data_IF_546862294925
#
_entry.id   IF_546862294925
#
_cell.length_a   1.000
_cell.length_b   1.000
_cell.length_c   1.000
_cell.angle_alpha   90.00
_cell.angle_beta   90.00
_cell.angle_gamma   90.00
#
_symmetry.space_group_name_H-M   'P 1'
#
loop_
_entity.id
_entity.type
_entity.pdbx_description
1 polymer ?
#
# COMPACT_ATOMS: atom_id res chain seq x y z
N UNK A 1 -12.28 15.50 -2.12
CA UNK A 1 -11.93 14.95 -2.79
C UNK A 1 -12.55 13.70 -2.96
N UNK A 2 -12.10 13.01 -1.35
CA UNK A 2 -12.98 11.77 -1.35
C UNK A 2 -14.12 11.93 0.08
N UNK A 3 -13.65 13.04 0.63
CA UNK A 3 -13.99 13.61 2.12
C UNK A 3 -13.87 12.52 2.70
N UNK A 4 -14.66 12.43 4.22
CA UNK A 4 -14.03 11.46 5.54
C UNK A 4 -13.82 10.02 5.15
N UNK A 5 -14.56 9.40 4.08
CA UNK A 5 -14.75 7.98 3.92
C UNK A 5 -13.28 7.31 2.62
N UNK A 6 -12.39 8.69 2.08
CA UNK A 6 -11.34 8.42 1.30
C UNK A 6 -12.06 7.42 -0.12
N UNK A 7 -11.15 6.63 -0.60
CA UNK A 7 -11.54 6.23 -2.41
C UNK A 7 -12.41 5.48 -1.68
N UNK A 8 -13.64 5.66 -2.30
CA UNK A 8 -14.72 4.15 -2.90
C UNK A 8 -14.07 2.96 -3.59
N UNK A 9 -13.48 2.24 -2.90
CA UNK A 9 -13.26 0.61 -3.70
C UNK A 9 -13.98 -0.17 -3.15
N UNK A 10 -14.48 -1.36 -3.93
CA UNK A 10 -14.94 -2.81 -3.40
C UNK A 10 -14.02 -3.49 -2.39
N UNK A 11 -14.79 -4.41 -1.60
CA UNK A 11 -14.22 -4.72 -0.31
C UNK A 11 -13.07 -5.65 -0.73
N UNK A 12 -13.43 -5.97 -2.33
CA UNK A 12 -12.37 -7.30 -3.14
C UNK A 12 -11.39 -6.77 -3.15
N UNK A 13 -10.91 -5.41 -3.41
CA UNK A 13 -9.72 -4.68 -4.00
C UNK A 13 -8.64 -4.75 -2.69
N UNK A 14 -7.78 -5.81 -2.52
CA UNK A 14 -7.22 -5.82 -1.73
C UNK A 14 -5.85 -5.37 -1.96
N UNK A 15 -4.90 -4.96 -3.52
CA UNK A 15 -4.20 -4.73 -3.82
C UNK A 15 -4.48 -3.28 -4.05
N UNK A 16 -3.73 -2.32 -3.65
CA UNK A 16 -4.35 -0.99 -4.16
C UNK A 16 -2.92 0.20 -4.34
N UNK A 17 -2.79 0.69 -5.93
CA UNK A 17 -1.76 1.41 -5.63
C UNK A 17 -2.40 2.43 -5.56
N UNK A 18 -1.60 3.57 -4.79
CA UNK A 18 -1.84 5.08 -4.51
C UNK A 18 -0.94 5.83 -5.03
N UNK A 19 -1.43 6.74 -6.09
CA UNK A 19 -0.40 7.50 -7.17
C UNK A 19 -1.18 9.10 -6.42
N UNK A 20 0.28 9.49 -5.98
CA UNK A 20 0.11 10.71 -5.42
C UNK A 20 1.50 11.26 -4.48
N UNK A 21 2.05 12.89 -4.91
CA UNK A 21 3.08 13.16 -4.80
C UNK A 21 3.28 12.81 -2.44
N UNK A 22 1.65 12.94 -2.32
CA UNK A 22 1.86 13.04 -0.92
C UNK A 22 -0.05 12.75 -0.58
N UNK A 23 -0.55 11.49 0.72
CA UNK A 23 -1.83 11.16 0.57
C UNK A 23 -1.53 10.48 1.35
N UNK A 24 -1.80 11.41 2.42
CA UNK A 24 -1.84 10.85 4.44
C UNK A 24 -3.06 10.63 4.60
N UNK A 25 -4.57 11.76 4.58
CA UNK A 25 -5.92 11.48 4.15
C UNK A 25 -5.88 10.00 3.31
N UNK A 26 -5.57 9.75 2.24
CA UNK A 26 -5.86 8.15 1.18
C UNK A 26 -5.47 7.55 2.28
N UNK A 27 -3.94 7.01 2.64
CA UNK A 27 -3.38 6.09 3.42
C UNK A 27 -4.49 5.43 4.69
N UNK A 28 -4.67 6.72 5.40
CA UNK A 28 -5.36 6.77 6.62
C UNK A 28 -6.62 6.00 6.49
N UNK A 29 -7.35 6.29 5.52
CA UNK A 29 -8.36 5.43 4.78
C UNK A 29 -8.47 4.28 4.63
N UNK A 30 -7.12 3.75 4.13
CA UNK A 30 -7.34 2.31 3.35
C UNK A 30 -6.83 1.81 4.50
N UNK A 31 -6.08 2.54 5.21
CA UNK A 31 -5.46 1.49 6.42
C UNK A 31 -6.80 1.57 7.61
N UNK A 32 -6.98 2.09 7.69
CA UNK A 32 -8.87 1.56 8.63
C UNK A 32 -9.51 0.32 8.09
N UNK A 33 -9.69 0.02 6.64
CA UNK A 33 -10.39 -0.79 6.66
C UNK A 33 -10.17 -1.84 6.75
N UNK A 34 -9.04 -2.24 8.03
CA UNK A 34 -8.83 -3.90 8.77
C UNK A 34 -8.90 -3.38 10.27
N UNK A 35 -8.54 -4.61 11.17
CA UNK A 35 -8.30 -4.33 12.32
C UNK A 35 -7.06 -4.09 13.55
N UNK A 36 -6.26 -4.41 12.48
CA UNK A 36 -4.31 -3.81 12.33
C UNK A 36 -3.49 -3.12 10.86
N UNK A 37 -2.68 -2.52 11.40
CA UNK A 37 -1.81 -2.32 10.30
C UNK A 37 -0.17 -2.59 10.50
N UNK A 38 0.08 -2.77 9.64
CA UNK A 38 1.72 -3.03 9.02
C UNK A 38 2.28 -1.78 8.17
N UNK A 39 2.74 -0.94 9.05
CA UNK A 39 3.33 -0.26 7.81
C UNK A 39 5.26 -0.56 7.59
N UNK A 40 5.74 -0.59 5.97
CA UNK A 40 6.77 -0.43 5.77
C UNK A 40 6.71 0.19 5.61
N UNK A 41 7.99 0.92 6.19
CA UNK A 41 8.54 2.14 5.99
C UNK A 41 9.76 2.28 5.10
N UNK A 42 10.50 2.98 4.04
CA UNK A 42 11.27 2.73 3.52
C UNK A 42 12.71 4.30 3.98
N UNK A 43 11.54 5.46 4.40
CA UNK A 43 12.23 7.09 4.45
C UNK A 43 11.91 7.24 5.88
N UNK A 44 12.20 8.64 5.93
CA UNK A 44 11.69 9.12 7.03
C UNK A 44 9.79 9.02 7.95
N UNK A 45 9.52 8.39 6.88
CA UNK A 45 7.97 8.28 6.68
C UNK A 45 7.82 7.45 8.49
N UNK A 46 7.33 8.20 9.38
CA UNK A 46 7.19 7.60 11.02
C UNK A 46 6.02 7.15 11.05
N UNK A 47 5.95 5.44 12.03
CA UNK A 47 4.35 5.70 12.47
C UNK A 47 3.86 6.17 13.31
N UNK A 48 4.42 6.98 13.87
CA UNK A 48 3.81 8.01 14.89
C UNK A 48 3.00 8.82 13.99
N UNK A 49 2.86 9.53 12.85
CA UNK A 49 2.23 10.30 11.96
C UNK A 49 0.98 9.49 11.77
N UNK A 50 1.25 8.13 10.85
CA UNK A 50 0.10 7.86 10.76
C UNK A 50 -1.12 7.31 11.88
N UNK A 51 -0.38 6.63 13.23
CA UNK A 51 -1.02 6.87 14.51
C UNK A 51 -1.98 8.08 14.54
N UNK A 52 -1.44 9.23 14.59
CA UNK A 52 -1.87 10.37 14.82
C UNK A 52 -3.10 10.91 13.79
N UNK A 53 -2.89 10.22 12.50
CA UNK A 53 -3.92 10.59 11.51
C UNK A 53 -5.29 9.56 11.96
N UNK A 54 -4.76 7.92 12.32
CA UNK A 54 -6.09 6.97 11.93
C UNK A 54 -6.81 7.72 13.86
N UNK A 55 -6.10 8.19 14.60
CA UNK A 55 -6.48 8.87 15.85
C UNK A 55 -7.55 9.35 15.93
N UNK A 56 -7.15 10.60 14.81
CA UNK A 56 -8.18 11.77 14.74
C UNK A 56 -8.94 11.56 13.71
N UNK A 57 -9.00 10.26 13.09
CA UNK A 57 -10.00 9.61 11.55
C UNK A 57 -11.42 8.84 12.59
N UNK A 58 -10.68 7.90 13.59
CA UNK A 58 -11.47 6.75 13.78
C UNK A 58 -11.63 7.21 15.30
N UNK A 59 -12.57 6.55 15.98
CA UNK A 59 -13.07 6.80 17.37
C UNK A 59 -12.18 5.58 18.02
N UNK A 60 -12.16 4.35 17.45
CA UNK A 60 -11.50 3.06 17.60
C UNK A 60 -10.55 2.62 16.58
N UNK A 61 -9.01 3.60 16.43
CA UNK A 61 -8.16 3.00 15.20
C UNK A 61 -7.64 2.14 15.69
N UNK A 62 -7.18 1.23 14.26
CA UNK A 62 -6.56 0.03 14.60
C UNK A 62 -4.93 0.32 15.16
N UNK A 63 -4.59 -0.74 15.87
CA UNK A 63 -3.26 -0.39 16.45
C UNK A 63 -2.32 -0.50 14.80
N UNK A 64 -0.97 0.24 15.49
CA UNK A 64 -0.41 0.50 14.06
C UNK A 64 1.36 0.15 14.36
N UNK A 65 2.13 -1.39 13.81
CA UNK A 65 3.10 -1.40 13.67
C UNK A 65 4.50 -1.47 12.84
N UNK A 66 5.40 -0.94 12.91
CA UNK A 66 6.23 -0.85 11.68
C UNK A 66 7.59 -1.53 11.68
N UNK A 67 7.53 -1.71 9.88
CA UNK A 67 9.23 -2.45 9.54
C UNK A 67 9.60 -1.62 9.20
N UNK A 68 10.61 -1.00 9.26
CA UNK A 68 11.77 0.11 8.99
C UNK A 68 12.87 -0.76 7.90
N UNK A 69 12.18 -0.82 6.62
CA UNK A 69 13.52 -1.11 5.78
C UNK A 69 14.65 -0.22 6.02
N UNK A 70 15.73 -0.69 6.19
CA UNK A 70 17.13 0.09 6.32
C UNK A 70 17.74 -0.13 7.34
N UNK A 71 16.64 -0.12 8.74
CA UNK A 71 16.64 -0.68 9.79
C UNK A 71 16.60 -1.91 10.45
N UNK A 72 15.51 -2.87 10.39
CA UNK A 72 14.90 -4.02 10.40
C UNK A 72 15.38 -4.92 9.35
N UNK A 73 15.54 -4.35 8.10
CA UNK A 73 15.94 -5.28 6.97
C UNK A 73 16.92 -4.73 5.58
N UNK A 74 17.60 -5.01 4.83
CA UNK A 74 18.36 -4.26 4.29
C UNK A 74 17.59 -3.85 2.85
N UNK A 75 17.31 -2.94 2.47
CA UNK A 75 16.63 -2.29 1.31
C UNK A 75 16.67 -3.11 0.02
N UNK A 76 17.78 -3.64 -0.48
CA UNK A 76 17.54 -4.52 -1.40
C UNK A 76 18.10 -6.11 -0.97
N UNK A 77 17.01 -6.55 0.05
CA UNK A 77 16.75 -7.61 0.59
C UNK A 77 15.20 -7.91 0.50
N UNK A 78 14.76 -8.25 -0.72
CA UNK A 78 13.18 -8.36 -1.23
C UNK A 78 12.87 -9.42 -0.53
N UNK A 79 13.76 -11.00 -0.35
CA UNK A 79 13.40 -11.81 0.57
C UNK A 79 12.90 -12.04 1.69
N UNK A 80 13.98 -11.14 2.22
CA UNK A 80 14.02 -11.00 3.89
C UNK A 80 12.81 -9.96 4.09
N UNK A 81 12.61 -8.91 3.20
CA UNK A 81 11.00 -7.67 3.46
C UNK A 81 9.94 -8.75 3.25
N UNK A 82 9.95 -9.95 2.08
CA UNK A 82 8.52 -10.35 1.76
C UNK A 82 8.46 -11.34 3.11
N UNK A 83 9.69 -12.78 3.53
CA UNK A 83 9.02 -12.68 4.83
C UNK A 83 8.83 -12.46 5.81
N UNK A 84 9.44 -10.87 6.35
CA UNK A 84 8.70 -9.72 7.17
C UNK A 84 7.24 -10.01 7.33
N UNK A 85 7.38 -9.25 5.54
CA UNK A 85 5.49 -8.91 5.82
C UNK A 85 4.91 -10.39 5.82
N UNK A 86 4.85 -11.34 5.44
CA UNK A 86 4.61 -12.26 5.42
C UNK A 86 3.96 -13.22 6.19
N UNK A 87 5.03 -12.90 7.47
CA UNK A 87 5.16 -13.12 8.84
C UNK A 87 3.77 -12.46 9.92
N UNK A 88 3.35 -10.96 9.21
CA UNK A 88 2.61 -10.52 9.68
C UNK A 88 1.40 -10.70 9.06
N UNK A 89 1.11 -10.89 7.98
CA UNK A 89 -0.32 -10.94 7.30
C UNK A 89 -1.43 -12.22 8.17
N UNK A 90 -2.28 -11.64 8.61
CA UNK A 90 -3.44 -12.57 8.94
C UNK A 90 -4.98 -11.96 8.62
N UNK A 91 -6.20 -12.62 8.52
CA UNK A 91 -7.20 -12.13 8.11
C UNK A 91 -7.73 -10.60 8.83
N UNK A 92 -7.40 -9.58 8.13
CA UNK A 92 -8.55 -8.07 8.42
C UNK A 92 -6.80 -7.35 8.87
N UNK A 93 -5.40 -7.79 8.32
CA UNK A 93 -4.65 -7.00 8.37
C UNK A 93 -4.38 -5.98 7.06
N UNK A 94 -4.05 -4.89 7.46
CA UNK A 94 -3.56 -3.55 6.16
C UNK A 94 -2.37 -3.42 6.62
N UNK A 95 -1.47 -4.06 5.21
CA UNK A 95 0.00 -3.37 5.31
C UNK A 95 0.14 -1.95 4.21
N UNK A 96 0.50 -1.27 4.12
CA UNK A 96 0.95 0.44 3.96
C UNK A 96 2.18 0.04 3.31
N UNK A 97 2.43 0.17 2.42
CA UNK A 97 4.35 0.46 2.14
C UNK A 97 4.60 1.92 1.44
N UNK A 98 4.94 2.53 2.20
CA UNK A 98 5.32 4.14 2.11
C UNK A 98 6.93 4.25 2.01
N UNK A 99 7.35 4.86 0.93
CA UNK A 99 7.00 4.75 -0.25
C UNK A 99 7.60 3.62 -1.27
N UNK A 100 6.53 3.13 -2.00
CA UNK A 100 7.26 2.31 -3.07
C UNK A 100 8.41 2.95 -3.81
N UNK A 101 8.26 4.22 -4.60
CA UNK A 101 9.47 4.91 -5.14
C UNK A 101 10.61 4.87 -4.64
N UNK A 102 11.12 4.32 -3.07
CA UNK A 102 12.12 4.58 -2.51
C UNK A 102 12.96 3.09 -2.84
N UNK A 103 11.65 2.07 -2.91
CA UNK A 103 12.68 0.52 -3.27
C UNK A 103 13.18 0.45 -4.44
N UNK A 104 12.70 1.81 -5.62
CA UNK A 104 13.23 1.45 -6.78
C UNK A 104 14.75 1.85 -6.67
N UNK A 105 14.96 2.34 -5.91
CA UNK A 105 16.46 3.05 -5.78
C UNK A 105 17.22 1.94 -5.33
N UNK A 106 17.10 0.61 -4.93
CA UNK A 106 17.79 -0.43 -4.80
C UNK A 106 17.97 -1.57 -5.19
N UNK A 107 16.57 -1.71 -6.75
CA UNK A 107 15.99 -2.74 -6.96
C UNK A 107 15.81 -2.25 -8.72
N UNK A 108 15.65 -2.98 -9.86
CA UNK A 108 14.63 -2.68 -10.98
C UNK A 108 13.14 -2.49 -10.61
N UNK A 109 12.62 -2.27 -12.11
CA UNK A 109 11.61 -1.85 -11.79
C UNK A 109 10.94 -3.66 -12.18
N UNK A 110 11.32 -4.87 -12.66
CA UNK A 110 11.13 -6.46 -12.96
C UNK A 110 11.27 -6.75 -11.54
N UNK A 111 11.90 -6.19 -10.54
CA UNK A 111 12.53 -6.67 -9.43
C UNK A 111 11.08 -6.29 -8.84
N UNK A 112 11.14 -5.01 -8.36
CA UNK A 112 9.92 -4.63 -7.96
C UNK A 112 8.51 -5.18 -8.50
N UNK A 113 8.31 -5.19 -9.26
CA UNK A 113 7.15 -5.96 -9.99
C UNK A 113 6.96 -7.27 -9.52
N UNK A 114 7.99 -8.29 -9.45
CA UNK A 114 8.09 -9.84 -9.30
C UNK A 114 7.82 -9.77 -7.08
N UNK A 115 8.31 -8.19 -7.00
CA UNK A 115 8.16 -8.40 -5.27
C UNK A 115 6.55 -8.29 -4.60
N UNK A 116 6.08 -7.35 -5.64
CA UNK A 116 4.49 -6.80 -5.35
C UNK A 116 3.99 -8.03 -6.06
N UNK A 117 4.23 -8.56 -7.02
CA UNK A 117 3.40 -9.77 -7.37
C UNK A 117 2.84 -10.83 -6.81
N UNK A 118 4.39 -11.29 -5.46
CA UNK A 118 4.37 -12.12 -4.75
C UNK A 118 3.65 -11.92 -3.76
N UNK A 119 3.26 -10.40 -3.70
CA UNK A 119 3.14 -9.70 -2.09
C UNK A 119 1.39 -10.15 -2.18
N UNK A 120 1.14 -10.17 -3.22
CA UNK A 120 -0.28 -10.00 -3.56
C UNK A 120 -0.79 -11.78 -3.57
N UNK A 121 -0.35 -12.46 -3.99
CA UNK A 121 -0.21 -14.02 -3.48
C UNK A 121 -0.33 -13.97 -2.12
N UNK A 122 0.67 -13.27 -1.47
CA UNK A 122 0.32 -13.67 -0.05
C UNK A 122 -0.85 -12.90 0.59
N UNK A 123 -1.07 -11.92 0.26
CA UNK A 123 -2.74 -10.89 0.57
C UNK A 123 -4.02 -11.89 0.07
N UNK A 124 -3.58 -12.49 -0.85
CA UNK A 124 -4.79 -13.16 -1.29
C UNK A 124 -5.01 -14.53 -0.60
N UNK A 125 -3.86 -15.23 -0.01
CA UNK A 125 -4.35 -16.62 0.35
C UNK A 125 -4.47 -16.22 2.51
N UNK A 126 -4.07 -14.43 2.89
CA UNK A 126 -3.89 -14.54 3.76
C UNK A 126 -5.65 -13.74 4.48
N UNK A 127 -6.01 -13.25 3.31
CA UNK A 127 -7.75 -12.71 3.25
C UNK A 127 -6.67 -10.81 4.33
N UNK A 128 -5.81 -10.26 3.77
CA UNK A 128 -5.04 -9.35 3.88
C UNK A 128 -4.92 -8.54 2.96
N UNK A 129 -5.24 -7.43 3.11
CA UNK A 129 -5.10 -6.08 2.07
C UNK A 129 -3.48 -5.31 2.40
N UNK A 130 -3.20 -4.75 1.30
CA UNK A 130 -1.94 -4.18 0.82
C UNK A 130 -2.08 -2.65 0.29
N UNK A 131 -1.57 -1.57 0.55
CA UNK A 131 -1.61 -0.74 -0.47
C UNK A 131 -0.23 0.76 -0.42
N UNK A 132 -0.06 0.50 -1.64
CA UNK A 132 0.99 1.12 -1.58
C UNK A 132 1.29 2.62 -2.48
N UNK A 133 2.63 3.57 -1.76
CA UNK A 133 2.54 4.62 -2.35
C UNK A 133 3.26 4.62 -3.32
N UNK A 134 2.91 5.95 -3.74
CA UNK A 134 4.25 6.19 -5.15
C UNK A 134 4.00 7.77 -5.63
N UNK A 135 5.00 7.99 -6.17
CA UNK A 135 4.67 9.32 -6.21
C UNK A 135 4.70 9.87 -8.08
N UNK A 136 3.54 9.77 -8.84
CA UNK A 136 3.88 9.44 -10.31
C UNK A 136 5.01 10.24 -10.69
N UNK A 137 5.41 11.37 -9.83
CA UNK A 137 6.06 12.65 -11.00
C UNK A 137 7.49 12.33 -10.56
N UNK A 138 8.11 10.97 -9.50
CA UNK A 138 9.26 10.66 -9.28
C UNK A 138 9.97 9.88 -10.03
N UNK A 139 8.44 8.66 -10.82
CA UNK A 139 9.25 7.70 -11.81
C UNK A 139 8.53 7.86 -13.25
N UNK A 140 8.73 7.10 -14.41
CA UNK A 140 8.68 7.28 -15.65
C UNK A 140 7.14 6.74 -15.91
N UNK A 141 6.01 6.91 -16.49
CA UNK A 141 5.21 5.86 -16.77
C UNK A 141 4.68 4.79 -17.05
N UNK A 142 6.17 4.31 -17.50
CA UNK A 142 6.13 3.04 -17.79
C UNK A 142 6.44 2.11 -16.27
N UNK A 143 7.19 2.59 -15.18
CA UNK A 143 7.21 2.03 -14.13
C UNK A 143 6.35 1.88 -13.34
N UNK A 144 5.22 3.47 -13.95
CA UNK A 144 3.64 3.21 -13.17
C UNK A 144 2.62 1.98 -13.34
N UNK A 145 2.88 2.21 -15.03
CA UNK A 145 2.25 0.98 -15.92
C UNK A 145 2.40 -0.16 -15.38
N UNK A 146 3.66 -0.82 -15.27
CA UNK A 146 4.17 -2.22 -14.99
C UNK A 146 3.72 -2.23 -13.27
N UNK A 147 3.87 -1.31 -12.33
CA UNK A 147 3.47 -1.67 -11.07
C UNK A 147 2.02 -1.70 -11.26
N UNK A 148 1.56 -1.02 -11.58
CA UNK A 148 -0.43 -0.85 -11.89
C UNK A 148 -0.63 -2.65 -11.94
N UNK A 149 0.31 -3.46 -13.01
CA UNK A 149 -0.08 -4.67 -13.20
C UNK A 149 -0.75 -5.34 -12.25
N UNK A 150 -0.29 -5.74 -10.95
CA UNK A 150 -0.67 -6.46 -9.89
C UNK A 150 -1.82 -5.90 -8.97
N UNK A 151 -2.10 -4.49 -9.60
CA UNK A 151 -3.26 -3.92 -8.90
C UNK A 151 -4.26 -4.35 -8.78
N UNK A 152 -5.36 -4.43 -8.09
CA UNK A 152 -6.52 -4.39 -7.74
C UNK A 152 -7.30 -3.35 -7.88
N UNK A 153 -6.94 -2.39 -7.43
CA UNK A 153 -7.24 -0.61 -8.09
C UNK A 153 -6.21 0.13 -7.92
N UNK A 154 -6.23 1.60 -8.89
CA UNK A 154 -5.35 2.41 -8.71
C UNK A 154 -6.11 3.66 -8.49
N UNK A 155 -5.37 4.14 -7.58
CA UNK A 155 -6.17 5.63 -7.25
C UNK A 155 -5.52 7.09 -7.05
N UNK A 156 -5.63 7.45 -8.34
CA UNK A 156 -5.07 8.70 -8.50
C UNK A 156 -5.77 10.04 -7.78
N UNK A 157 -4.46 10.23 -6.59
CA UNK A 157 -5.16 10.90 -5.39
C UNK A 157 -5.33 12.61 -6.57
N UNK A 158 -4.12 12.76 -6.71
CA UNK A 158 -4.57 14.27 -7.63
C UNK A 158 -5.49 14.48 -8.69
N UNK A 159 -5.64 13.62 -9.62
CA UNK A 159 -6.76 13.93 -10.32
C UNK A 159 -8.09 13.44 -9.85
N UNK A 160 -8.42 12.78 -8.64
CA UNK A 160 -9.32 12.20 -7.93
C UNK A 160 -9.96 10.76 -8.63
N UNK A 161 -9.71 10.22 -9.32
CA UNK A 161 -9.59 8.92 -10.24
C UNK A 161 -9.21 7.69 -9.68
N UNK A 162 -10.22 6.81 -9.79
CA UNK A 162 -10.18 5.65 -9.12
C UNK A 162 -10.68 4.66 -10.07
N UNK A 163 -9.59 3.79 -10.42
CA UNK A 163 -9.68 2.57 -11.36
C UNK A 163 -9.73 1.08 -10.97
N UNK A 164 -10.80 0.55 -11.11
CA UNK A 164 -10.73 -1.37 -10.44
C UNK A 164 -10.59 -1.94 -11.39
N UNK A 165 -10.07 -2.70 -10.86
CA UNK A 165 -9.64 -4.11 -12.30
C UNK A 165 -11.39 -4.53 -12.90
N UNK A 166 -11.96 -4.80 -13.42
CA UNK A 166 -13.04 -4.95 -14.10
C UNK A 166 -14.47 -5.97 -13.32
N UNK A 167 -12.86 -7.32 -13.04
CA UNK A 167 -13.60 -8.68 -12.27
C UNK A 167 -14.19 -7.80 -11.17
N UNK A 168 -13.68 -7.05 -10.36
CA UNK A 168 -14.54 -6.46 -9.07
C UNK A 168 -15.80 -5.38 -8.99
N UNK A 169 -15.71 -5.28 -9.89
CA UNK A 169 -17.13 -4.15 -10.63
C UNK A 169 -18.26 -4.48 -10.27
N UNK A 170 -18.44 -5.87 -10.72
CA UNK A 170 -19.80 -6.54 -10.82
C UNK A 170 -20.16 -5.95 -12.26
N UNK A 171 -19.45 -5.82 -12.84
CA UNK A 171 -20.19 -5.11 -14.18
C UNK A 171 -19.52 -6.24 -15.38
N UNK A 172 -20.29 -7.58 -15.53
CA UNK A 172 -19.61 -8.40 -16.68
C UNK A 172 -20.28 -8.36 -17.87
#
# INVERSE_FOLDING_TARGET
MWGSEGPDLPDEARMVLVLAQSSPDACAALSGRGDRVLLVRYTNVTETDLVERLEDRFEDPPPVRALGVGDDVEPSDLTGQGIAIAEALSPETVVCVDPLGALLQYVDREQAFQFVHTLGERCAESSSAMHFHLNPAAVDERTVATLSLPMDAVVDVDGGDVTVRPELTGTD
#
